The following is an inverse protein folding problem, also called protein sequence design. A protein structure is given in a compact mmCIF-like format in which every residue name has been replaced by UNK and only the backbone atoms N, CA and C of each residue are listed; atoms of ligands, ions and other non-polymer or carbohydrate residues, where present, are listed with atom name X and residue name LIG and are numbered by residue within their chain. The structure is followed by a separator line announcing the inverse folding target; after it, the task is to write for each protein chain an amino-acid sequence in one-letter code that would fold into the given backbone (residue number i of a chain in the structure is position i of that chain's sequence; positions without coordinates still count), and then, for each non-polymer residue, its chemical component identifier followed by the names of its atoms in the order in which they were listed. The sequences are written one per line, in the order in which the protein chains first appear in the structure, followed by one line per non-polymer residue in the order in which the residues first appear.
data_IF_056443304797
#
_entry.id   IF_056443304797
#
_cell.length_a   1.000
_cell.length_b   1.000
_cell.length_c   1.000
_cell.angle_alpha   90.00
_cell.angle_beta   90.00
_cell.angle_gamma   90.00
#
_symmetry.space_group_name_H-M   'P 1'
#
loop_
_entity.id
_entity.type
_entity.pdbx_description
1 polymer ?
#
# COMPACT_ATOMS: atom_id res chain seq x y z
N UNK A 1 13.30 -9.43 -11.90
CA UNK A 1 12.14 -10.17 -12.71
C UNK A 1 10.75 -9.29 -13.36
N UNK A 2 10.02 -9.03 -14.62
CA UNK A 2 8.99 -8.41 -14.83
C UNK A 2 8.02 -8.42 -13.77
N UNK A 3 7.45 -7.71 -12.99
CA UNK A 3 6.26 -7.35 -12.36
C UNK A 3 5.32 -7.77 -13.52
N UNK A 4 4.25 -8.76 -12.77
CA UNK A 4 2.90 -9.68 -13.29
C UNK A 4 1.96 -9.50 -12.96
N UNK A 5 0.50 -8.68 -13.53
CA UNK A 5 -0.85 -9.04 -12.84
C UNK A 5 -1.13 -10.30 -12.40
N UNK A 6 -2.31 -10.34 -11.40
CA UNK A 6 -2.69 -11.45 -10.73
C UNK A 6 -3.49 -12.33 -12.63
N UNK A 7 -3.16 -13.89 -12.56
CA UNK A 7 -3.56 -14.53 -13.30
C UNK A 7 -4.99 -15.27 -13.16
N UNK A 8 -6.11 -15.14 -13.74
CA UNK A 8 -7.09 -15.31 -13.34
C UNK A 8 -7.71 -16.70 -13.48
N UNK A 9 -6.56 -17.46 -14.65
CA UNK A 9 -6.68 -19.24 -14.59
C UNK A 9 -7.99 -19.29 -15.72
N UNK A 10 -8.37 -20.31 -14.86
CA UNK A 10 -10.05 -20.68 -15.69
C UNK A 10 -11.34 -20.07 -14.91
N UNK A 11 -10.62 -19.01 -13.99
CA UNK A 11 -11.53 -18.15 -13.32
C UNK A 11 -12.51 -17.32 -13.96
N UNK A 12 -13.91 -17.47 -15.06
CA UNK A 12 -14.38 -16.45 -15.75
C UNK A 12 -15.19 -15.16 -14.50
N UNK A 13 -13.79 -14.08 -14.21
CA UNK A 13 -14.37 -12.77 -13.36
C UNK A 13 -14.77 -12.14 -14.31
N UNK A 14 -15.83 -10.99 -14.09
CA UNK A 14 -16.00 -9.92 -14.78
C UNK A 14 -15.01 -9.02 -14.96
N UNK A 15 -14.28 -8.60 -13.88
CA UNK A 15 -13.82 -7.73 -13.55
C UNK A 15 -12.15 -7.94 -14.12
N UNK A 16 -11.26 -6.87 -14.54
CA UNK A 16 -9.82 -6.98 -15.20
C UNK A 16 -9.16 -7.33 -14.36
N UNK A 17 -7.78 -7.74 -14.92
CA UNK A 17 -6.64 -7.44 -14.22
C UNK A 17 -6.01 -6.68 -13.13
N UNK A 18 -6.41 -5.69 -14.14
CA UNK A 18 -6.03 -4.13 -13.57
C UNK A 18 -6.48 -4.03 -12.21
N UNK A 19 -8.45 -3.87 -12.51
CA UNK A 19 -8.92 -3.99 -11.59
C UNK A 19 -8.33 -4.66 -10.04
N UNK A 20 -8.36 -5.94 -10.51
CA UNK A 20 -7.89 -6.62 -9.39
C UNK A 20 -6.64 -6.41 -8.52
N UNK A 21 -5.64 -5.67 -9.40
CA UNK A 21 -4.62 -5.61 -8.90
C UNK A 21 -4.58 -4.06 -7.67
N UNK A 22 -5.93 -2.98 -8.00
CA UNK A 22 -5.90 -2.19 -7.73
C UNK A 22 -6.67 -1.85 -6.74
N UNK A 23 -7.28 -2.72 -6.26
CA UNK A 23 -8.20 -3.39 -5.29
C UNK A 23 -7.08 -4.49 -4.23
N UNK A 24 -5.97 -4.88 -4.60
CA UNK A 24 -5.13 -5.70 -3.86
C UNK A 24 -4.13 -4.94 -3.35
N UNK A 25 -3.83 -3.59 -4.35
CA UNK A 25 -3.54 -1.99 -3.80
C UNK A 25 -4.10 -1.60 -2.47
N UNK A 26 -4.78 -1.71 -2.51
CA UNK A 26 -6.08 -1.16 -1.42
C UNK A 26 -5.88 -1.93 -0.43
N UNK A 27 -5.86 -3.45 -0.56
CA UNK A 27 -6.00 -4.33 0.74
C UNK A 27 -4.14 -4.33 1.72
N UNK A 28 -3.22 -3.86 0.82
CA UNK A 28 -1.98 -3.70 1.00
C UNK A 28 -1.53 -2.57 1.81
N UNK A 29 -2.62 -1.81 1.65
CA UNK A 29 -2.32 -0.28 2.53
C UNK A 29 -3.37 -0.44 3.59
N UNK A 30 -3.58 -1.37 4.30
CA UNK A 30 -4.32 -1.74 5.44
C UNK A 30 -3.30 -1.52 6.92
N UNK A 31 -3.69 -0.66 8.02
CA UNK A 31 -3.19 -0.05 8.77
C UNK A 31 -3.19 -1.14 9.99
N UNK A 32 -4.24 -2.70 9.83
CA UNK A 32 -4.96 -3.29 10.89
C UNK A 32 -5.24 -4.94 10.43
N UNK A 33 -4.68 -5.68 10.11
CA UNK A 33 -4.40 -7.18 9.86
C UNK A 33 -6.06 -7.01 9.51
N UNK A 34 -6.63 -7.47 8.08
CA UNK A 34 -7.67 -7.34 7.20
C UNK A 34 -7.68 -8.84 6.65
N UNK A 35 -8.65 -9.81 7.32
CA UNK A 35 -9.02 -10.98 6.08
C UNK A 35 -8.88 -10.81 4.65
N UNK A 36 -8.61 -11.53 3.53
CA UNK A 36 -9.21 -11.31 2.33
C UNK A 36 -10.37 -11.32 2.21
N UNK A 37 -11.37 -12.25 2.80
CA UNK A 37 -12.79 -12.11 2.61
C UNK A 37 -13.53 -11.36 2.89
N UNK A 38 -13.09 -10.59 3.73
CA UNK A 38 -13.48 -9.26 4.11
C UNK A 38 -13.84 -8.65 3.05
N UNK A 39 -12.91 -8.14 2.08
CA UNK A 39 -13.01 -7.18 0.92
C UNK A 39 -13.11 -7.98 -0.17
N UNK A 40 -12.88 -9.12 -0.54
CA UNK A 40 -12.88 -10.11 -1.77
C UNK A 40 -14.60 -10.50 -1.61
N UNK A 41 -15.54 -10.55 -1.14
CA UNK A 41 -16.38 -12.01 -0.32
C UNK A 41 -17.33 -10.19 -1.25
N UNK A 42 -17.78 -9.17 -0.38
CA UNK A 42 -18.35 -7.70 -1.22
C UNK A 42 -18.14 -7.30 -2.81
N UNK A 43 -16.62 -7.61 -3.21
CA UNK A 43 -16.10 -7.52 -4.41
C UNK A 43 -16.49 -8.60 -5.32
N UNK A 44 -16.60 -10.17 -5.00
CA UNK A 44 -17.08 -10.73 -6.06
C UNK A 44 -17.95 -12.06 -5.99
N UNK A 45 -18.65 -11.75 -4.67
CA UNK A 45 -19.43 -12.69 -4.63
C UNK A 45 -19.08 -14.02 -4.18
N UNK A 46 -19.71 -15.00 -4.05
CA UNK A 46 -19.02 -16.47 -3.67
C UNK A 46 -18.49 -16.82 -4.64
N UNK A 47 -17.72 -15.95 -5.94
CA UNK A 47 -16.68 -16.75 -6.28
C UNK A 47 -15.03 -16.11 -5.75
N UNK A 48 -14.96 -15.69 -5.01
CA UNK A 48 -14.10 -14.98 -4.28
C UNK A 48 -13.24 -16.70 -3.80
N UNK A 49 -13.92 -17.17 -3.58
CA UNK A 49 -13.31 -18.71 -3.14
C UNK A 49 -12.66 -19.18 -4.34
N UNK A 50 -12.81 -19.20 -5.24
CA UNK A 50 -12.46 -19.90 -6.39
C UNK A 50 -10.61 -18.53 -6.56
N UNK A 51 -11.13 -17.43 -6.38
CA UNK A 51 -9.03 -17.09 -6.48
C UNK A 51 -8.10 -16.02 -5.25
N UNK A 52 -9.23 -16.77 -4.06
CA UNK A 52 -8.10 -15.83 -2.82
C UNK A 52 -7.15 -16.43 -2.84
N UNK A 53 -6.86 -17.75 -2.43
CA UNK A 53 -5.37 -17.92 -2.72
C UNK A 53 -4.35 -17.42 -4.05
N UNK A 54 -4.93 -17.36 -5.07
CA UNK A 54 -3.89 -16.49 -5.80
C UNK A 54 -4.21 -15.01 -5.65
N UNK A 55 -5.15 -14.51 -5.04
CA UNK A 55 -5.33 -13.01 -4.36
C UNK A 55 -4.00 -13.04 -3.25
N UNK A 56 -4.44 -13.76 -2.30
CA UNK A 56 -3.13 -13.96 -1.41
C UNK A 56 -1.75 -13.80 -1.92
N UNK A 57 -1.29 -14.62 -2.74
CA UNK A 57 -0.19 -14.74 -3.06
C UNK A 57 0.26 -13.68 -4.24
N UNK A 58 -0.53 -12.87 -4.64
CA UNK A 58 -0.64 -11.44 -5.39
C UNK A 58 -0.54 -10.40 -4.59
N UNK A 59 -1.42 -10.26 -3.54
CA UNK A 59 -1.23 -9.13 -1.63
C UNK A 59 0.55 -9.05 -1.99
N UNK A 60 1.03 -10.58 -1.07
CA UNK A 60 2.70 -10.79 -0.85
C UNK A 60 3.60 -10.42 -2.22
N UNK A 61 3.26 -10.94 -3.03
CA UNK A 61 4.01 -10.50 -4.58
C UNK A 61 4.04 -8.86 -4.50
N UNK A 62 2.70 -8.10 -4.89
CA UNK A 62 2.85 -6.36 -4.85
C UNK A 62 3.55 -6.02 -3.49
N UNK A 63 2.89 -6.35 -2.30
CA UNK A 63 4.23 -6.16 -1.20
C UNK A 63 5.14 -5.60 -1.04
N UNK A 64 5.89 -6.81 -1.61
CA UNK A 64 7.46 -7.40 -1.34
C UNK A 64 8.15 -6.33 -2.78
N UNK A 65 7.29 -5.92 -3.95
CA UNK A 65 7.69 -5.23 -5.18
C UNK A 65 7.76 -3.94 -4.66
N UNK A 66 6.88 -3.29 -3.29
CA UNK A 66 6.50 -1.53 -3.61
C UNK A 66 7.66 -1.63 -2.27
N UNK A 67 8.07 -2.53 -1.49
CA UNK A 67 9.34 -2.69 -0.26
C UNK A 67 10.38 -2.58 -0.67
N UNK A 68 10.74 -2.86 -2.41
CA UNK A 68 11.52 -3.26 -3.00
C UNK A 68 11.98 -1.36 -4.17
N UNK A 69 10.93 -0.86 -3.89
CA UNK A 69 10.67 -0.33 -4.94
C UNK A 69 11.09 -0.33 -6.55
N UNK A 70 10.66 -1.54 -6.47
CA UNK A 70 10.54 -2.18 -8.03
C UNK A 70 9.02 -2.35 -8.36
N UNK A 71 7.86 -1.94 -7.86
CA UNK A 71 6.63 -1.22 -8.21
C UNK A 71 6.44 -0.69 -8.93
N UNK A 72 6.05 -0.21 -10.16
CA UNK A 72 5.01 0.67 -10.69
C UNK A 72 4.03 0.82 -11.64
N UNK A 73 3.23 1.88 -11.10
CA UNK A 73 1.85 1.35 -11.45
C UNK A 73 1.60 1.97 -13.05
N UNK A 74 2.82 3.11 -13.70
CA UNK A 74 2.64 3.47 -14.84
C UNK A 74 3.20 2.76 -15.82
N UNK A 75 4.21 1.70 -15.10
CA UNK A 75 4.85 0.69 -15.81
C UNK A 75 3.83 -0.38 -16.24
N UNK A 76 3.13 -0.81 -15.38
CA UNK A 76 1.91 -1.27 -15.31
C UNK A 76 0.51 -1.48 -16.69
N UNK A 77 0.61 -0.21 -16.31
CA UNK A 77 -0.91 0.65 -16.99
C UNK A 77 -0.30 1.00 -18.57
N UNK A 78 1.07 0.78 -19.36
CA UNK A 78 1.69 1.61 -20.06
C UNK A 78 1.30 3.04 -20.70
N UNK A 79 1.04 3.96 -19.53
CA UNK A 79 0.89 5.03 -19.58
C UNK A 79 -0.48 5.64 -19.74
N UNK A 80 -1.09 4.46 -19.95
CA UNK A 80 -2.54 4.63 -20.63
C UNK A 80 -3.57 4.61 -19.61
N UNK A 81 -4.11 5.78 -19.98
CA UNK A 81 -5.36 6.08 -19.29
C UNK A 81 -6.67 5.14 -18.80
N UNK A 82 -6.61 4.59 -19.83
CA UNK A 82 -7.97 3.80 -19.37
C UNK A 82 -7.95 2.53 -18.51
N UNK A 83 -6.80 1.93 -18.75
CA UNK A 83 -5.96 0.84 -17.52
C UNK A 83 -5.55 1.64 -16.36
N UNK A 84 -5.16 2.78 -16.39
CA UNK A 84 -5.25 3.52 -14.99
C UNK A 84 -6.22 3.56 -14.45
N UNK A 85 -7.19 4.37 -15.27
CA UNK A 85 -8.86 4.23 -14.97
C UNK A 85 -9.66 3.23 -13.96
N UNK A 86 -9.35 1.95 -14.49
CA UNK A 86 -9.42 1.20 -14.68
C UNK A 86 -8.88 0.16 -12.90
N UNK A 87 -7.73 0.02 -13.01
CA UNK A 87 -6.85 0.34 -11.88
C UNK A 87 -7.45 1.09 -10.42
N UNK A 88 -7.50 1.90 -10.92
CA UNK A 88 -8.36 3.27 -9.59
C UNK A 88 -9.55 2.98 -9.65
N UNK A 89 -10.39 2.30 -10.23
CA UNK A 89 -11.76 1.84 -9.55
C UNK A 89 -11.39 0.85 -8.97
N UNK A 90 -10.98 -0.11 -8.95
CA UNK A 90 -10.48 -1.39 -8.35
C UNK A 90 -9.93 -1.14 -7.05
N UNK A 91 -9.11 -0.28 -7.01
CA UNK A 91 -8.25 0.59 -5.58
C UNK A 91 -9.52 1.04 -4.79
N UNK A 92 -10.66 1.84 -5.26
CA UNK A 92 -11.54 2.79 -4.82
C UNK A 92 -12.90 2.07 -4.28
N UNK A 93 -12.96 0.88 -5.03
CA UNK A 93 -13.86 -0.14 -4.42
C UNK A 93 -13.20 -0.59 -3.04
N UNK A 94 -12.14 -0.72 -2.90
CA UNK A 94 -12.19 -1.58 -1.62
C UNK A 94 -11.82 -0.43 -0.63
N UNK A 95 -10.85 0.90 -0.77
CA UNK A 95 -10.68 1.56 -0.07
C UNK A 95 -11.56 1.99 0.95
N UNK A 96 -12.71 2.59 0.87
CA UNK A 96 -13.66 2.87 2.01
C UNK A 96 -13.51 1.82 3.50
N UNK A 97 -13.24 0.45 2.89
CA UNK A 97 -13.30 -0.42 4.03
C UNK A 97 -12.31 -0.50 5.08
N UNK A 98 -11.00 0.52 4.49
CA UNK A 98 -9.80 0.56 4.66
C UNK A 98 -9.82 1.80 5.69
N UNK A 99 -9.77 2.93 4.37
CA UNK A 99 -10.46 3.96 5.30
C UNK A 99 -10.57 4.18 7.28
N UNK A 100 -11.75 3.75 7.38
CA UNK A 100 -11.79 3.27 8.60
C UNK A 100 -11.00 3.27 9.65
N UNK A 101 -9.75 2.72 9.01
CA UNK A 101 -8.50 1.87 10.09
C UNK A 101 -7.96 3.00 9.77
N UNK A 102 -7.90 4.16 9.15
CA UNK A 102 -7.32 5.33 9.08
C UNK A 102 -7.19 6.65 10.01
N UNK A 103 -8.74 6.65 9.59
CA UNK A 103 -9.22 7.41 10.61
C UNK A 103 -8.83 7.32 12.35
N UNK A 104 -8.96 6.71 13.01
CA UNK A 104 -8.02 6.57 14.34
C UNK A 104 -6.51 7.19 14.77
N UNK A 105 -5.78 6.50 13.26
CA UNK A 105 -4.17 6.70 13.02
C UNK A 105 -4.07 8.49 13.71
N UNK A 106 -2.95 8.84 13.89
CA UNK A 106 -2.15 10.16 14.03
C UNK A 106 -0.98 9.99 12.89
N UNK A 107 -1.60 10.89 11.96
CA UNK A 107 -0.48 10.56 10.77
C UNK A 107 0.70 11.44 11.02
N UNK A 108 1.40 11.75 10.36
CA UNK A 108 2.69 12.51 10.50
C UNK A 108 2.73 13.44 8.77
N UNK A 109 2.52 14.62 8.64
CA UNK A 109 2.47 15.65 8.09
C UNK A 109 2.50 15.00 6.50
N UNK A 110 3.70 14.68 6.51
CA UNK A 110 4.39 14.05 5.01
C UNK A 110 3.40 12.74 4.65
N UNK A 111 2.74 12.08 5.40
CA UNK A 111 2.27 11.05 4.56
C UNK A 111 0.83 11.49 5.04
N UNK A 112 0.58 12.00 5.56
CA UNK A 112 -1.04 12.84 5.23
C UNK A 112 -1.49 13.33 3.85
N UNK A 113 0.05 13.62 3.67
CA UNK A 113 -0.11 14.43 1.95
C UNK A 113 0.30 13.42 1.34
N UNK A 114 0.96 12.65 1.54
CA UNK A 114 1.13 11.80 0.26
C UNK A 114 -0.12 10.46 0.32
N UNK A 115 -0.95 10.44 1.51
CA UNK A 115 -1.91 9.81 1.40
C UNK A 115 -2.96 10.43 0.91
N UNK A 116 -3.47 11.97 0.87
CA UNK A 116 -4.31 12.58 -0.10
C UNK A 116 -3.97 12.89 -1.03
N UNK A 117 -2.38 13.26 -1.60
CA UNK A 117 -2.28 13.29 -3.18
C UNK A 117 -2.43 11.68 -3.74
N UNK A 118 -2.28 10.83 -3.25
CA UNK A 118 -2.10 9.27 -3.32
C UNK A 118 -4.10 9.11 -4.10
N UNK A 119 -5.10 9.38 -2.97
CA UNK A 119 -6.36 8.88 -3.43
C UNK A 119 -6.99 10.28 -3.97
N UNK A 120 -6.47 11.65 -4.17
CA UNK A 120 -6.94 12.89 -5.10
C UNK A 120 -6.03 12.00 -6.51
N UNK A 121 -5.43 11.46 -6.99
CA UNK A 121 -4.66 11.07 -8.26
C UNK A 121 -5.73 9.84 -8.48
N UNK A 122 -6.15 8.72 -7.28
CA UNK A 122 -6.77 7.82 -7.97
C UNK A 122 -8.49 8.18 -8.55
N UNK A 123 -8.74 9.29 -7.53
CA UNK A 123 -10.34 10.00 -7.74
C UNK A 123 -9.97 10.56 -9.46
N UNK A 124 -8.87 11.33 -9.67
CA UNK A 124 -8.47 12.21 -10.69
C UNK A 124 -8.58 11.04 -12.01
N UNK A 125 -8.14 10.30 -11.81
CA UNK A 125 -7.77 9.08 -13.14
C UNK A 125 -9.21 7.98 -13.49
N UNK A 126 -10.03 8.22 -12.29
CA UNK A 126 -11.52 7.57 -12.45
C UNK A 126 -12.34 8.43 -13.18
N UNK A 127 -13.10 9.70 -12.94
CA UNK A 127 -13.68 10.94 -13.15
C UNK A 127 -12.84 12.40 -13.16
N UNK A 128 -11.80 13.12 -14.00
CA UNK A 128 -11.37 13.97 -13.30
C UNK A 128 -12.12 15.16 -13.70
N UNK A 129 -13.14 15.06 -14.88
CA UNK A 129 -14.49 16.20 -14.65
C UNK A 129 -15.03 16.80 -13.21
N UNK A 130 -15.73 14.83 -12.83
CA UNK A 130 -16.60 15.46 -11.70
C UNK A 130 -15.30 15.04 -10.17
N UNK A 131 -14.56 14.74 -10.29
CA UNK A 131 -13.55 15.08 -9.25
C UNK A 131 -13.51 16.51 -9.41
N UNK A 132 -12.67 17.40 -9.84
CA UNK A 132 -12.45 18.58 -10.10
C UNK A 132 -13.95 19.57 -9.58
N UNK A 133 -15.30 19.03 -10.28
CA UNK A 133 -16.69 19.69 -9.73
C UNK A 133 -16.60 19.53 -8.34
N UNK A 134 -16.37 18.78 -7.64
CA UNK A 134 -16.31 18.20 -6.19
C UNK A 134 -15.58 19.43 -5.21
N UNK A 135 -14.56 19.29 -5.92
CA UNK A 135 -13.11 19.82 -5.42
C UNK A 135 -13.58 21.70 -5.69
N UNK A 136 -14.25 22.00 -5.99
CA UNK A 136 -14.66 22.82 -6.69
C UNK A 136 -16.18 24.02 -5.68
N UNK A 137 -16.85 22.71 -5.57
CA UNK A 137 -17.76 22.43 -4.52
C UNK A 137 -17.16 22.85 -3.24
N UNK A 138 -16.61 22.38 -2.92
CA UNK A 138 -15.45 22.24 -1.36
C UNK A 138 -15.11 23.23 -0.89
N UNK A 139 -14.62 24.25 -2.52
CA UNK A 139 -14.27 26.01 -2.10
C UNK A 139 -13.04 25.36 -2.74
N UNK A 140 -12.26 24.81 -3.56
CA UNK A 140 -10.95 24.90 -4.21
C UNK A 140 -11.19 25.11 -5.23
N UNK A 141 -10.83 26.72 -5.50
CA UNK A 141 -10.46 27.53 -6.50
C UNK A 141 -10.02 26.37 -7.72
N UNK A 142 -8.69 26.03 -7.29
CA UNK A 142 -8.27 25.76 -8.31
C UNK A 142 -7.90 24.05 -7.86
N UNK A 143 -8.29 23.01 -8.57
CA UNK A 143 -8.07 21.28 -8.63
C UNK A 143 -6.80 21.39 -9.07
N UNK A 144 -6.40 20.52 -8.66
CA UNK A 144 -5.39 19.73 -9.86
C UNK A 144 -6.09 19.10 -11.24
N UNK A 145 -5.26 18.91 -12.12
CA UNK A 145 -5.29 18.00 -13.05
C UNK A 145 -4.66 16.40 -12.86
N UNK A 146 -5.24 15.02 -13.19
CA UNK A 146 -4.57 14.12 -13.32
C UNK A 146 -3.12 14.30 -13.30
N UNK A 147 -2.69 15.47 -14.85
CA UNK A 147 -1.39 15.35 -15.34
C UNK A 147 -0.61 16.19 -14.20
N UNK A 148 -1.26 16.58 -13.42
CA UNK A 148 -0.22 17.56 -12.56
C UNK A 148 0.74 16.86 -11.30
N UNK A 149 0.22 15.44 -10.76
CA UNK A 149 0.09 14.45 -10.10
C UNK A 149 0.82 13.00 -10.44
N UNK A 150 0.18 13.04 -11.64
CA UNK A 150 0.87 11.48 -12.15
C UNK A 150 2.15 11.03 -12.38
N UNK A 151 3.10 12.58 -12.78
CA UNK A 151 4.73 11.74 -12.61
C UNK A 151 5.00 11.36 -11.08
N UNK A 152 4.45 11.27 -10.02
CA UNK A 152 4.44 11.37 -8.65
C UNK A 152 4.09 10.02 -8.17
N UNK A 153 3.03 9.49 -8.86
CA UNK A 153 2.12 8.27 -8.31
C UNK A 153 3.12 7.11 -7.70
N UNK A 154 4.17 6.77 -8.60
CA UNK A 154 4.92 5.44 -7.96
C UNK A 154 5.45 5.87 -6.39
N UNK A 155 5.83 6.72 -6.46
CA UNK A 155 6.30 7.68 -5.04
C UNK A 155 5.43 7.93 -4.06
N UNK A 156 4.15 8.45 -4.42
CA UNK A 156 2.82 8.58 -3.48
C UNK A 156 2.50 7.01 -2.88
N UNK A 157 2.37 5.88 -3.66
CA UNK A 157 1.98 4.03 -3.70
C UNK A 157 3.24 3.89 -2.47
N UNK A 158 4.58 4.21 -2.71
CA UNK A 158 5.36 3.74 -1.82
C UNK A 158 5.39 4.06 -0.58
N UNK A 159 5.38 5.44 -0.58
CA UNK A 159 5.36 6.16 0.69
C UNK A 159 4.04 6.18 2.04
N UNK A 160 2.89 5.41 1.28
CA UNK A 160 1.68 5.41 1.58
C UNK A 160 1.79 3.80 2.17
N UNK A 161 2.19 2.96 1.85
CA UNK A 161 2.32 1.59 1.86
C UNK A 161 3.35 1.83 3.02
N UNK A 162 4.62 2.03 3.08
CA UNK A 162 5.49 2.60 4.00
C UNK A 162 5.00 2.74 5.36
N UNK A 163 4.52 3.96 4.95
CA UNK A 163 3.63 4.07 6.36
C UNK A 163 2.18 3.25 7.00
N UNK A 164 1.67 2.27 6.07
CA UNK A 164 0.88 1.30 6.51
C UNK A 164 1.34 0.26 7.09
N UNK A 165 2.50 -0.26 6.66
CA UNK A 165 3.15 -1.03 7.05
C UNK A 165 4.19 -1.06 8.85
N UNK A 166 4.77 0.57 8.77
CA UNK A 166 4.61 0.53 10.22
C UNK A 166 3.56 1.13 11.27
N UNK A 167 2.27 1.41 10.47
CA UNK A 167 1.20 1.01 11.28
C UNK A 167 0.86 -0.24 11.82
N UNK A 168 0.81 -1.20 10.87
CA UNK A 168 0.27 -2.47 10.95
C UNK A 168 1.34 -3.58 11.61
N UNK A 169 2.40 -3.30 11.97
CA UNK A 169 3.56 -4.14 12.75
C UNK A 169 3.75 -3.08 14.21
N UNK A 170 2.74 -2.00 14.23
CA UNK A 170 3.00 -0.64 15.27
C UNK A 170 4.24 -0.10 15.88
N UNK A 171 4.32 0.86 15.90
CA UNK A 171 5.62 1.75 16.29
C UNK A 171 6.53 0.72 17.45
N UNK A 172 6.74 -0.37 17.58
CA UNK A 172 7.88 -1.22 17.62
C UNK A 172 8.81 -1.35 16.44
N UNK A 173 9.37 -0.05 16.48
CA UNK A 173 10.66 -0.45 15.78
C UNK A 173 11.37 -1.36 16.36
N UNK A 174 11.14 -2.80 15.46
CA UNK A 174 12.51 -3.84 16.11
C UNK A 174 13.84 -2.76 16.47
N UNK A 175 14.15 -2.82 17.43
CA UNK A 175 15.31 -2.18 17.64
C UNK A 175 15.81 -3.72 17.80
N UNK A 176 16.25 -3.53 16.36
CA UNK A 176 17.39 -4.57 16.45
C UNK A 176 18.56 -5.03 17.44
N UNK A 177 18.35 -5.34 18.78
CA UNK A 177 18.99 -5.35 19.41
C UNK A 177 20.60 -5.87 19.40
N UNK A 178 21.47 -4.93 19.16
CA UNK A 178 22.47 -5.16 18.38
C UNK A 178 23.49 -6.03 19.01
N UNK A 179 22.97 -6.54 20.52
CA UNK A 179 23.46 -7.73 21.19
C UNK A 179 22.93 -8.58 21.79
N UNK A 180 21.47 -8.74 20.62
CA UNK A 180 21.15 -10.04 20.37
C UNK A 180 21.77 -11.37 20.15
N UNK A 181 21.88 -12.35 21.24
CA UNK A 181 22.91 -13.65 21.23
C UNK A 181 23.75 -12.77 22.07
N UNK A 182 24.49 -11.87 22.47
CA UNK A 182 25.80 -11.55 23.30
C UNK A 182 25.45 -11.94 25.01
N UNK A 183 26.42 -12.92 25.64
CA UNK A 183 25.89 -13.42 26.87
C UNK A 183 26.59 -12.39 28.05
N UNK A 184 25.69 -12.18 29.03
CA UNK A 184 26.46 -11.11 30.23
C UNK A 184 27.15 -11.17 30.70
N UNK A 185 28.15 -12.28 30.56
CA UNK A 185 29.73 -12.40 30.76
C UNK A 185 30.62 -12.30 29.51
N UNK A 186 29.91 -12.62 28.54
CA UNK A 186 31.03 -12.59 27.02
C UNK A 186 31.86 -11.68 27.11
N UNK A 187 33.23 -11.48 26.35
CA UNK A 187 33.38 -10.03 25.86
C UNK A 187 32.90 -9.29 25.01
N UNK A 188 33.07 -7.94 25.44
CA UNK A 188 31.79 -6.82 25.20
C UNK A 188 32.17 -6.52 23.48
N UNK A 189 31.28 -6.92 22.62
CA UNK A 189 31.31 -6.42 21.25
C UNK A 189 32.05 -5.05 20.88
N UNK A 190 32.05 -4.35 22.05
CA UNK A 190 33.13 -2.88 21.16
C UNK A 190 34.43 -2.82 21.50
N UNK A 191 34.84 -3.88 21.93
CA UNK A 191 36.66 -4.61 21.64
C UNK A 191 36.96 -3.40 23.20
N UNK A 192 36.57 -3.41 24.27
CA UNK A 192 36.75 -2.73 25.20
C UNK A 192 37.69 -3.48 25.81
N UNK A 193 37.99 -4.99 25.88
CA UNK A 193 38.44 -5.89 26.51
C UNK A 193 37.82 -6.12 28.21
N UNK A 194 36.47 -5.67 28.22
CA UNK A 194 35.24 -5.82 29.22
C UNK A 194 34.69 -6.62 29.00
N UNK A 195 34.14 -7.48 29.90
CA UNK A 195 32.68 -8.29 30.04
C UNK A 195 31.22 -7.28 30.02
N UNK A 196 30.64 -7.89 28.84
CA UNK A 196 29.22 -6.75 28.49
C UNK A 196 28.54 -6.50 29.06
N UNK A 197 28.22 -7.09 30.61
CA UNK A 197 27.89 -6.17 31.69
C UNK A 197 28.43 -5.11 32.97
N UNK A 198 29.68 -4.91 31.93
CA UNK A 198 30.34 -4.15 33.13
C UNK A 198 31.05 -3.09 31.66
N UNK A 199 30.42 -3.17 30.49
CA UNK A 199 30.17 -2.13 29.15
C UNK A 199 28.91 -2.14 28.78
N UNK A 200 28.75 -2.49 27.96
CA UNK A 200 27.42 -1.98 26.74
C UNK A 200 26.32 -2.80 27.05
N UNK A 201 26.13 -3.58 28.16
CA UNK A 201 25.70 -3.84 28.58
C UNK A 201 25.00 -3.68 30.29
N UNK A 202 25.11 -2.10 30.31
CA UNK A 202 25.08 -1.34 31.67
C UNK A 202 23.78 -0.79 31.60
#
# INVERSE_FOLDING_TARGET
MQYTLIEKGEVQLEESSLFMEGAILAANLTTKPLAPETWLEPLLGERFKAIQTMVETQIHKQHNYILCNEYSILALTEDNLEHLADFAEGFMSVWPMIEEQWVDVVLNDGLERMLQALLTTMMLAIDEEQTQQQMREAGIETPPALVDLIEQFDLMINEVALGADELMVGKKSKSLNPFKGVGRNDPCPCESGKKFKQCCGK
#
